data_IF_434665910834
#
_entry.id   IF_434665910834
#
_cell.length_a   1.000
_cell.length_b   1.000
_cell.length_c   1.000
_cell.angle_alpha   90.00
_cell.angle_beta   90.00
_cell.angle_gamma   90.00
#
_symmetry.space_group_name_H-M   'P 1'
#
loop_
_entity.id
_entity.type
_entity.pdbx_description
1 polymer ?
#
# COMPACT_ATOMS: atom_id res chain seq x y z
N UNK A 1 -23.56 -36.50 -24.09
CA UNK A 1 -24.77 -35.79 -22.47
C UNK A 1 -24.35 -34.30 -22.53
N UNK A 2 -25.15 -33.25 -23.09
CA UNK A 2 -24.15 -31.73 -22.92
C UNK A 2 -25.20 -31.63 -21.20
N UNK A 3 -24.47 -30.92 -20.39
CA UNK A 3 -24.70 -30.49 -18.53
C UNK A 3 -25.40 -29.33 -19.10
N UNK A 4 -26.92 -28.97 -19.25
CA UNK A 4 -27.28 -27.80 -19.50
C UNK A 4 -27.02 -27.30 -18.01
N UNK A 5 -26.45 -26.28 -17.52
CA UNK A 5 -26.58 -24.98 -16.26
C UNK A 5 -27.58 -25.09 -15.86
N UNK A 6 -28.17 -25.42 -14.71
CA UNK A 6 -29.44 -25.58 -14.26
C UNK A 6 -29.63 -23.81 -13.74
N UNK A 7 -30.47 -22.83 -14.24
CA UNK A 7 -30.63 -21.26 -13.22
C UNK A 7 -31.87 -21.41 -12.82
N UNK A 8 -31.81 -22.11 -11.44
CA UNK A 8 -32.20 -22.83 -10.28
C UNK A 8 -32.97 -20.73 -9.63
N UNK A 9 -31.80 -19.82 -10.30
CA UNK A 9 -31.59 -18.60 -9.13
C UNK A 9 -32.72 -17.79 -10.03
N UNK A 10 -33.13 -17.51 -11.25
CA UNK A 10 -34.15 -16.50 -11.96
C UNK A 10 -33.67 -15.33 -11.83
N UNK A 11 -31.92 -15.25 -12.19
CA UNK A 11 -31.80 -14.06 -12.16
C UNK A 11 -30.82 -13.54 -13.39
N UNK A 12 -31.23 -12.49 -14.18
CA UNK A 12 -30.18 -12.20 -15.72
C UNK A 12 -28.82 -12.06 -15.39
N UNK A 13 -27.90 -12.12 -16.67
CA UNK A 13 -26.36 -12.55 -16.43
C UNK A 13 -25.66 -11.62 -15.90
N UNK A 14 -26.83 -10.41 -16.44
CA UNK A 14 -26.17 -8.61 -15.79
C UNK A 14 -25.93 -8.89 -14.53
N UNK A 15 -27.18 -9.17 -13.92
CA UNK A 15 -27.25 -9.39 -11.85
C UNK A 15 -26.41 -10.16 -11.26
N UNK A 16 -26.09 -11.15 -11.74
CA UNK A 16 -25.05 -12.31 -11.06
C UNK A 16 -23.63 -11.83 -11.16
N UNK A 17 -22.90 -11.04 -12.59
CA UNK A 17 -22.12 -10.14 -12.73
C UNK A 17 -22.27 -8.93 -11.86
N UNK A 18 -23.23 -7.84 -11.77
CA UNK A 18 -23.26 -6.97 -10.41
C UNK A 18 -22.81 -7.53 -9.43
N UNK A 19 -24.01 -8.52 -8.60
CA UNK A 19 -23.78 -9.36 -7.07
C UNK A 19 -22.02 -9.57 -6.98
N UNK A 20 -21.35 -9.85 -8.11
CA UNK A 20 -20.18 -10.50 -8.15
C UNK A 20 -19.16 -9.53 -7.66
N UNK A 21 -19.77 -8.20 -8.34
CA UNK A 21 -18.87 -7.00 -8.52
C UNK A 21 -18.66 -6.20 -6.93
N UNK A 22 -20.20 -6.47 -6.53
CA UNK A 22 -20.11 -5.58 -5.44
C UNK A 22 -20.03 -6.44 -3.96
N UNK A 23 -19.47 -7.73 -4.36
CA UNK A 23 -18.85 -8.58 -2.99
C UNK A 23 -17.62 -8.46 -3.22
N UNK A 24 -16.95 -8.56 -4.49
CA UNK A 24 -15.28 -8.07 -4.53
C UNK A 24 -15.12 -6.90 -4.24
N UNK A 25 -15.92 -5.57 -4.36
CA UNK A 25 -15.50 -4.09 -4.00
C UNK A 25 -15.68 -4.15 -2.56
N UNK A 26 -16.79 -4.93 -2.15
CA UNK A 26 -16.68 -5.09 -0.33
C UNK A 26 -15.28 -5.62 0.47
N UNK A 27 -14.84 -6.79 -0.09
CA UNK A 27 -13.68 -6.95 0.07
C UNK A 27 -12.55 -6.62 0.06
N UNK A 28 -12.12 -5.19 -1.06
CA UNK A 28 -11.25 -4.60 -1.52
C UNK A 28 -11.71 -3.67 -0.67
N UNK A 29 -12.71 -2.85 -0.32
CA UNK A 29 -12.48 -1.63 0.86
C UNK A 29 -12.25 -2.11 2.20
N UNK A 30 -12.12 -3.20 2.54
CA UNK A 30 -12.18 -3.82 4.00
C UNK A 30 -10.49 -4.37 4.30
N UNK A 31 -10.34 -5.09 3.02
CA UNK A 31 -9.13 -5.20 3.18
C UNK A 31 -7.88 -3.94 3.22
N UNK A 32 -7.99 -3.02 1.89
CA UNK A 32 -7.45 -2.01 1.95
C UNK A 32 -7.74 -1.00 3.60
N UNK A 33 -8.64 -0.67 3.93
CA UNK A 33 -9.04 0.18 5.04
C UNK A 33 -8.13 -0.42 6.20
N UNK A 34 -7.82 -2.23 6.92
CA UNK A 34 -7.42 -2.58 7.31
C UNK A 34 -6.08 -2.33 6.82
N UNK A 35 -5.14 -2.25 5.70
CA UNK A 35 -3.82 -2.34 5.59
C UNK A 35 -3.58 -0.47 5.88
N UNK A 36 -4.55 0.43 5.40
CA UNK A 36 -4.11 1.65 5.38
C UNK A 36 -4.36 2.16 7.11
N UNK A 37 -5.23 1.31 7.80
CA UNK A 37 -5.25 1.55 8.89
C UNK A 37 -3.78 1.45 9.54
N UNK A 38 -3.35 -0.14 9.35
CA UNK A 38 -2.33 -0.54 10.21
C UNK A 38 -0.87 0.36 9.57
N UNK A 39 -0.72 0.83 8.52
CA UNK A 39 0.58 1.97 8.19
C UNK A 39 -0.20 3.26 8.31
N UNK A 40 -1.05 3.65 8.72
CA UNK A 40 -0.81 4.92 9.49
C UNK A 40 -0.88 4.46 11.17
N UNK A 41 -1.29 3.74 12.10
CA UNK A 41 -0.52 2.73 13.01
C UNK A 41 0.86 2.92 13.24
N UNK A 42 1.65 2.43 12.30
CA UNK A 42 2.80 2.07 12.25
C UNK A 42 3.90 3.04 11.96
N UNK A 43 3.42 4.33 11.16
CA UNK A 43 3.61 5.39 11.18
C UNK A 43 3.50 6.66 12.35
N UNK A 44 2.07 6.16 12.89
CA UNK A 44 2.03 7.01 14.25
C UNK A 44 3.01 6.68 15.68
N UNK A 45 3.27 4.79 15.28
CA UNK A 45 4.45 4.33 16.88
C UNK A 45 5.94 4.85 16.06
N UNK A 46 6.36 4.58 14.54
CA UNK A 46 7.46 5.16 14.24
C UNK A 46 7.71 6.72 14.50
N UNK A 47 6.67 7.46 14.51
CA UNK A 47 6.71 9.28 14.80
C UNK A 47 6.96 8.81 16.15
N UNK A 48 6.43 8.65 17.58
CA UNK A 48 6.61 8.19 18.64
C UNK A 48 7.89 8.15 19.07
N UNK A 49 8.06 6.67 18.42
CA UNK A 49 9.79 6.39 18.74
C UNK A 49 10.47 7.01 18.58
N UNK A 50 10.77 7.99 17.30
CA UNK A 50 11.80 8.56 16.99
C UNK A 50 11.55 10.17 17.80
N UNK A 51 10.81 10.16 17.75
CA UNK A 51 10.80 11.51 18.88
C UNK A 51 11.26 11.54 20.63
N UNK A 52 10.67 10.18 21.09
CA UNK A 52 11.29 9.30 21.99
C UNK A 52 12.72 9.66 22.44
N UNK A 53 13.30 9.21 21.06
CA UNK A 53 14.73 8.93 20.85
C UNK A 53 15.71 10.41 20.71
N UNK A 54 14.72 11.32 20.06
CA UNK A 54 15.57 12.23 20.01
C UNK A 54 15.12 13.29 21.16
N UNK A 55 14.51 12.94 22.06
CA UNK A 55 14.02 14.00 23.72
C UNK A 55 15.23 13.51 23.86
N UNK A 56 15.33 11.83 24.60
CA UNK A 56 16.30 11.43 25.23
C UNK A 56 17.65 11.84 25.04
N UNK A 57 18.32 12.31 23.68
CA UNK A 57 19.66 12.76 23.34
C UNK A 57 19.68 13.93 23.48
N UNK A 58 19.02 14.75 24.63
CA UNK A 58 18.90 16.36 24.77
C UNK A 58 19.69 16.91 23.70
N UNK A 59 20.84 17.28 24.31
CA UNK A 59 21.49 18.50 23.29
C UNK A 59 21.70 17.82 22.34
N UNK A 60 22.12 16.18 21.93
CA UNK A 60 22.70 15.48 20.89
C UNK A 60 21.31 15.11 20.04
N UNK A 61 19.99 15.50 20.41
CA UNK A 61 18.46 15.59 19.65
C UNK A 61 18.39 15.44 18.03
N UNK A 62 19.44 16.43 17.74
CA UNK A 62 19.41 16.58 16.68
C UNK A 62 20.82 16.11 15.33
N UNK A 63 21.87 15.92 15.93
CA UNK A 63 22.47 15.10 15.29
C UNK A 63 22.20 12.90 15.35
N UNK A 64 21.07 13.19 16.55
CA UNK A 64 20.18 11.64 16.54
C UNK A 64 19.59 11.44 15.50
N UNK A 65 18.71 13.01 15.35
CA UNK A 65 17.27 12.93 14.38
C UNK A 65 17.79 12.61 12.57
N UNK A 66 18.48 13.60 12.53
CA UNK A 66 19.54 13.27 11.22
C UNK A 66 19.99 12.27 11.13
N UNK A 67 20.81 11.21 11.88
CA UNK A 67 21.09 10.23 11.73
C UNK A 67 20.01 9.04 11.32
N UNK A 68 19.22 8.86 12.42
CA UNK A 68 17.97 8.23 12.45
C UNK A 68 17.25 8.38 11.06
N UNK A 69 17.41 9.84 10.38
CA UNK A 69 16.80 9.90 9.45
C UNK A 69 17.14 9.42 7.75
N UNK A 70 18.82 9.87 8.02
CA UNK A 70 19.55 9.33 6.85
C UNK A 70 19.25 7.68 6.82
N UNK A 71 19.33 6.81 8.27
CA UNK A 71 19.79 5.73 8.34
C UNK A 71 17.97 5.47 7.61
N UNK A 72 16.86 5.14 7.62
CA UNK A 72 15.41 4.71 7.51
C UNK A 72 15.40 5.31 6.17
N UNK A 73 15.43 6.58 5.41
CA UNK A 73 15.22 7.21 4.08
C UNK A 73 16.36 5.98 3.71
N UNK A 74 17.15 5.58 3.83
CA UNK A 74 18.57 4.94 2.72
C UNK A 74 17.75 3.43 2.89
N UNK A 75 17.58 2.74 4.12
CA UNK A 75 16.78 1.77 4.30
C UNK A 75 15.53 1.61 2.96
N UNK A 76 14.82 2.75 3.07
CA UNK A 76 13.43 2.71 2.24
C UNK A 76 13.81 2.52 1.10
N UNK A 77 14.67 3.56 0.42
CA UNK A 77 15.38 3.64 -0.37
C UNK A 77 15.54 2.03 -1.15
N UNK A 78 16.66 1.80 -0.48
CA UNK A 78 17.69 0.56 -0.62
C UNK A 78 16.22 -0.56 -1.07
N UNK A 79 15.39 -0.75 -0.03
CA UNK A 79 14.08 -1.54 0.10
C UNK A 79 12.95 -1.40 -1.42
N UNK A 80 13.07 -0.20 -1.54
CA UNK A 80 12.35 -0.44 -2.96
C UNK A 80 13.11 -0.39 -4.46
N UNK A 81 13.87 -0.08 -4.39
CA UNK A 81 15.00 -0.54 -5.65
C UNK A 81 15.24 -1.97 -5.57
N UNK A 82 15.55 -2.22 -4.91
CA UNK A 82 15.68 -3.92 -4.64
C UNK A 82 15.11 -4.88 -4.91
N UNK A 83 13.34 -4.79 -4.43
CA UNK A 83 12.47 -5.36 -4.44
C UNK A 83 11.58 -4.90 -5.20
N UNK A 84 10.90 -3.82 -5.73
CA UNK A 84 9.72 -3.17 -6.56
C UNK A 84 10.10 -1.92 -6.88
N UNK A 85 10.75 -1.24 -7.72
CA UNK A 85 10.94 0.11 -8.37
C UNK A 85 9.64 0.74 -8.84
N UNK A 86 9.11 0.33 -8.76
CA UNK A 86 7.74 0.28 -9.51
C UNK A 86 6.72 1.04 -8.38
N UNK A 87 7.37 0.52 -6.86
CA UNK A 87 6.77 1.28 -5.73
C UNK A 87 7.50 2.77 -5.28
N UNK A 88 7.86 3.47 -6.19
CA UNK A 88 8.93 4.50 -5.80
C UNK A 88 7.85 5.58 -5.90
N UNK A 89 7.93 6.79 -5.31
CA UNK A 89 7.55 8.05 -5.13
C UNK A 89 5.60 7.65 -4.80
N UNK A 90 5.26 8.53 -5.61
CA UNK A 90 3.21 8.79 -5.20
C UNK A 90 2.62 7.40 -5.42
N UNK A 91 3.10 7.24 -6.67
CA UNK A 91 2.72 5.61 -7.06
C UNK A 91 1.30 5.76 -7.91
N UNK A 92 0.90 6.96 -7.72
CA UNK A 92 -0.71 7.13 -8.30
C UNK A 92 -0.26 7.33 -10.20
N UNK A 93 0.81 8.05 -10.57
CA UNK A 93 1.45 7.28 -12.14
C UNK A 93 1.46 6.24 -12.45
N UNK A 94 1.98 5.13 -11.61
CA UNK A 94 1.83 3.80 -11.80
C UNK A 94 0.45 3.58 -12.21
N UNK A 95 -0.34 3.73 -11.11
CA UNK A 95 -2.08 3.30 -11.05
C UNK A 95 -2.17 3.57 -12.57
N UNK A 96 -2.31 4.89 -12.48
CA UNK A 96 -2.92 5.65 -14.13
C UNK A 96 -2.54 4.26 -15.08
N UNK A 97 -0.65 3.99 -15.38
CA UNK A 97 -0.29 3.11 -16.75
C UNK A 97 -0.99 1.74 -16.71
N UNK A 98 -1.44 1.51 -15.10
CA UNK A 98 -1.68 0.24 -15.02
C UNK A 98 -3.57 -0.24 -15.54
N UNK A 99 -3.99 1.36 -15.50
CA UNK A 99 -5.47 1.57 -15.67
C UNK A 99 -5.66 1.80 -17.37
N UNK A 100 -4.73 2.35 -18.03
CA UNK A 100 -4.63 2.58 -19.81
C UNK A 100 -3.84 1.35 -19.84
N UNK A 101 -3.72 -0.19 -18.90
CA UNK A 101 -2.55 -0.81 -19.81
C UNK A 101 -1.64 -0.95 -20.64
N UNK A 102 -0.96 0.27 -19.65
CA UNK A 102 0.60 0.19 -20.30
C UNK A 102 1.83 -0.09 -19.58
N UNK A 103 1.03 -0.65 -18.37
CA UNK A 103 2.06 -1.85 -17.50
C UNK A 103 1.45 -2.71 -16.74
N UNK A 104 1.96 -3.70 -16.37
CA UNK A 104 1.27 -5.13 -15.72
C UNK A 104 1.35 -4.68 -14.35
N UNK A 105 0.45 -4.94 -13.40
CA UNK A 105 -0.13 -4.84 -12.00
C UNK A 105 0.59 -6.00 -11.20
N UNK A 106 1.60 -5.80 -10.09
CA UNK A 106 2.37 -6.67 -9.42
C UNK A 106 2.11 -6.29 -8.20
N UNK A 107 1.37 -7.10 -7.66
CA UNK A 107 0.64 -6.45 -6.35
C UNK A 107 1.64 -7.05 -5.12
N UNK A 108 2.05 -7.76 -5.22
CA UNK A 108 2.80 -9.71 -4.37
C UNK A 108 3.80 -8.64 -4.32
N UNK A 109 4.63 -7.86 -4.51
CA UNK A 109 5.87 -7.40 -4.75
C UNK A 109 5.82 -6.04 -3.75
N UNK A 110 4.45 -4.88 -4.72
CA UNK A 110 3.88 -3.96 -4.42
C UNK A 110 3.68 -4.05 -2.61
N UNK A 111 2.91 -4.60 -2.65
CA UNK A 111 2.09 -4.50 -1.17
C UNK A 111 3.05 -4.41 -0.36
N UNK A 112 3.99 -5.25 0.07
CA UNK A 112 5.13 -5.09 1.39
C UNK A 112 6.13 -4.31 1.09
N UNK A 113 6.56 -3.82 -0.36
CA UNK A 113 7.59 -2.97 -0.57
C UNK A 113 7.33 -1.18 -0.26
N UNK A 114 5.53 -1.05 -0.89
CA UNK A 114 5.16 -0.06 -0.48
C UNK A 114 5.13 0.43 0.90
N UNK A 115 4.69 -0.70 1.76
CA UNK A 115 3.93 -0.29 2.98
C UNK A 115 5.71 -0.03 4.01
N UNK A 116 6.40 -0.79 3.96
CA UNK A 116 7.59 -1.07 4.81
C UNK A 116 8.47 0.86 4.36
N UNK A 117 8.79 0.32 2.76
CA UNK A 117 9.88 1.67 2.22
C UNK A 117 8.81 3.18 2.67
N UNK A 118 7.59 3.04 2.53
CA UNK A 118 6.76 4.24 3.10
C UNK A 118 7.04 4.12 4.43
N UNK A 119 6.93 3.02 5.49
CA UNK A 119 6.99 3.51 6.88
C UNK A 119 8.28 3.74 6.79
N UNK A 120 9.45 3.45 6.11
CA UNK A 120 11.07 3.87 6.94
C UNK A 120 11.34 5.18 6.22
N UNK A 121 10.81 5.57 5.53
CA UNK A 121 10.78 6.61 5.05
C UNK A 121 10.02 8.04 5.37
N UNK A 122 8.73 7.75 5.50
CA UNK A 122 7.98 9.18 6.46
C UNK A 122 8.29 8.77 7.76
N UNK A 123 8.24 7.48 8.37
CA UNK A 123 8.34 7.24 9.88
C UNK A 123 9.34 7.74 10.61
N UNK A 124 11.32 8.16 9.35
CA UNK A 124 12.48 8.37 9.50
C UNK A 124 12.20 10.13 9.43
N UNK A 125 11.34 10.34 9.54
CA UNK A 125 10.96 11.82 9.62
C UNK A 125 11.22 12.81 7.91
N UNK A 126 10.70 12.42 7.10
CA UNK A 126 10.92 12.78 5.90
C UNK A 126 9.31 13.48 5.53
N UNK A 127 9.21 14.52 5.05
CA UNK A 127 7.91 15.40 4.65
C UNK A 127 6.97 14.75 3.66
N UNK A 128 6.78 12.90 3.71
CA UNK A 128 6.24 12.26 2.62
C UNK A 128 5.00 12.63 3.21
N UNK A 129 3.75 12.14 2.36
CA UNK A 129 2.51 12.04 3.04
C UNK A 129 2.14 10.77 2.61
N UNK A 130 1.26 10.24 3.81
CA UNK A 130 0.50 8.71 3.25
C UNK A 130 -0.54 8.54 2.36
N UNK A 131 -0.58 9.66 1.87
CA UNK A 131 -1.82 9.48 0.46
C UNK A 131 -1.84 8.88 -0.70
N UNK A 132 -0.37 8.84 -0.92
CA UNK A 132 -0.18 8.03 -2.32
C UNK A 132 0.17 6.53 -1.83
N UNK A 133 1.19 6.29 -0.69
CA UNK A 133 1.54 4.93 -0.51
C UNK A 133 -0.04 4.27 -0.48
N UNK A 134 -0.90 4.66 0.75
CA UNK A 134 -2.38 4.00 0.84
C UNK A 134 -3.34 3.79 -0.83
N UNK A 135 -3.52 4.86 -1.46
CA UNK A 135 -3.80 4.68 -3.33
C UNK A 135 -3.47 3.61 -3.72
N UNK A 136 -1.49 3.36 -3.79
CA UNK A 136 -1.11 2.05 -4.23
C UNK A 136 -1.16 0.89 -4.05
N UNK A 137 -1.13 1.03 -2.84
CA UNK A 137 -1.55 -0.32 -2.01
C UNK A 137 -3.12 -0.76 -2.18
N UNK A 138 -4.29 0.11 -2.31
CA UNK A 138 -5.68 -0.25 -2.62
C UNK A 138 -5.90 -0.45 -3.90
N UNK A 139 -4.93 0.30 -4.82
CA UNK A 139 -4.77 -0.90 -6.43
C UNK A 139 -3.81 -1.84 -5.86
N UNK A 140 -3.29 -2.25 -5.61
CA UNK A 140 -2.65 -3.87 -5.30
C UNK A 140 -3.61 -4.95 -5.08
N UNK A 141 -4.41 -4.38 -3.86
CA UNK A 141 -5.11 -5.14 -3.42
C UNK A 141 -6.63 -5.25 -4.11
N UNK A 142 -6.98 -4.16 -5.10
CA UNK A 142 -7.81 -4.47 -5.75
C UNK A 142 -7.73 -5.47 -6.88
N UNK A 143 -6.00 -5.33 -7.30
CA UNK A 143 -5.85 -6.30 -8.01
C UNK A 143 -5.70 -8.16 -7.51
N UNK A 144 -5.33 -8.07 -6.47
CA UNK A 144 -5.27 -9.02 -5.73
C UNK A 144 -6.52 -9.80 -5.81
N UNK A 145 -7.62 -9.12 -5.38
CA UNK A 145 -8.74 -10.07 -5.49
C UNK A 145 -9.62 -9.72 -6.45
N UNK A 146 -9.35 -9.54 -7.82
CA UNK A 146 -9.93 -9.54 -9.52
C UNK A 146 -9.01 -11.08 -10.11
N UNK A 147 -7.40 -11.40 -9.52
CA UNK A 147 -7.42 -12.60 -9.66
C UNK A 147 -8.26 -13.69 -8.88
#
# INVERSE_FOLDING_TARGET
MQITPDDSSGLSAGEVKRRHIVVKAVVVGAVAGVLASAFRLALEHAEHLRAAAVARAGHWGLPVALGLGVLMGALGVWLVRRFAPHASGSGIPQLKSILLRESEPEWRRLLPVKFFGGLLTTGGGFALGREGPTVQMGSGIGHMVSE
#
